data_IF_271265094095
#
_entry.id   IF_271265094095
#
_cell.length_a   1.000
_cell.length_b   1.000
_cell.length_c   1.000
_cell.angle_alpha   90.00
_cell.angle_beta   90.00
_cell.angle_gamma   90.00
#
_symmetry.space_group_name_H-M   'P 1'
#
loop_
_entity.id
_entity.type
_entity.pdbx_description
1 polymer ?
#
# COMPACT_ATOMS: atom_id res chain seq x y z
N UNK A 1 27.06 19.83 -10.94
CA UNK A 1 26.07 18.88 -10.76
C UNK A 1 26.89 18.58 -8.80
N UNK A 2 25.30 18.89 -7.94
CA UNK A 2 25.51 19.06 -6.92
C UNK A 2 25.22 17.11 -6.40
N UNK A 3 25.71 16.37 -6.15
CA UNK A 3 25.64 14.83 -5.37
C UNK A 3 24.52 15.03 -4.62
N UNK A 4 23.22 14.25 -4.55
CA UNK A 4 22.38 14.60 -3.43
C UNK A 4 22.96 13.39 -2.77
N UNK A 5 22.90 13.23 -1.59
CA UNK A 5 23.33 12.25 -0.72
C UNK A 5 22.04 11.35 -0.92
N UNK A 6 22.42 9.80 -0.42
CA UNK A 6 21.05 9.02 -1.15
C UNK A 6 20.34 8.99 0.52
N UNK A 7 19.09 9.16 0.71
CA UNK A 7 18.63 9.33 1.85
C UNK A 7 19.38 7.73 2.61
N UNK A 8 19.37 7.91 4.19
CA UNK A 8 20.13 6.99 4.87
C UNK A 8 19.20 5.59 4.70
N UNK A 9 20.02 4.47 5.01
CA UNK A 9 19.39 3.06 5.05
C UNK A 9 18.39 3.41 6.16
N UNK A 10 16.98 3.18 6.57
CA UNK A 10 17.12 3.02 7.82
C UNK A 10 17.53 2.21 8.79
N UNK A 11 18.54 3.12 9.84
CA UNK A 11 18.87 2.85 11.18
C UNK A 11 18.08 2.12 12.01
N UNK A 12 18.02 0.61 12.16
CA UNK A 12 17.60 0.26 13.38
C UNK A 12 16.35 0.08 13.77
N UNK A 13 15.99 -1.03 13.75
CA UNK A 13 14.62 -0.96 14.87
C UNK A 13 13.18 -0.06 14.32
N UNK A 14 12.48 -0.44 13.25
CA UNK A 14 10.95 0.02 13.33
C UNK A 14 10.75 0.84 14.62
N UNK A 15 10.18 1.64 15.00
CA UNK A 15 9.69 2.16 16.43
C UNK A 15 8.15 1.35 16.09
N UNK A 16 7.86 1.02 16.99
CA UNK A 16 6.09 0.79 16.95
C UNK A 16 5.24 1.19 16.11
N UNK A 17 5.55 2.36 15.54
CA UNK A 17 5.07 3.84 14.90
C UNK A 17 5.21 3.83 13.73
N UNK A 18 5.92 3.43 12.71
CA UNK A 18 6.53 3.66 11.60
C UNK A 18 7.45 3.78 10.84
N UNK A 19 7.58 3.67 9.81
CA UNK A 19 9.01 4.08 8.87
C UNK A 19 9.92 5.26 9.52
N UNK A 20 10.85 5.15 9.54
CA UNK A 20 12.08 6.34 10.09
C UNK A 20 12.36 7.33 8.73
N UNK A 21 11.94 7.00 7.02
CA UNK A 21 11.82 8.12 6.00
C UNK A 21 10.64 9.07 6.22
N UNK A 22 11.27 9.90 5.90
CA UNK A 22 10.11 11.20 6.20
C UNK A 22 9.25 11.02 4.45
N UNK A 23 8.24 11.47 4.48
CA UNK A 23 6.72 11.18 3.52
C UNK A 23 7.32 12.06 2.20
N UNK A 24 8.56 12.75 1.97
CA UNK A 24 8.46 13.44 1.27
C UNK A 24 10.10 13.02 0.86
N UNK A 25 10.48 12.44 1.34
CA UNK A 25 12.03 11.22 0.92
C UNK A 25 11.54 10.12 -0.19
N UNK A 26 10.71 9.31 0.73
CA UNK A 26 9.73 8.56 0.30
C UNK A 26 9.09 8.93 -1.38
N UNK A 27 8.61 9.89 -1.12
CA UNK A 27 7.63 10.24 -2.69
C UNK A 27 8.99 10.77 -3.57
N UNK A 28 10.05 11.05 -3.30
CA UNK A 28 11.38 11.58 -4.21
C UNK A 28 11.35 9.97 -4.65
N UNK A 29 11.89 9.26 -3.90
CA UNK A 29 12.25 7.65 -4.06
C UNK A 29 11.34 7.31 -5.68
N UNK A 30 10.05 7.38 -5.05
CA UNK A 30 8.86 6.55 -5.80
C UNK A 30 8.99 7.46 -7.51
N UNK A 31 8.94 8.70 -7.10
CA UNK A 31 9.10 9.65 -8.68
C UNK A 31 9.94 9.21 -9.45
N UNK A 32 11.22 8.70 -9.02
CA UNK A 32 12.84 8.33 -9.71
C UNK A 32 12.50 6.75 -10.26
N UNK A 33 11.45 5.98 -9.33
CA UNK A 33 11.48 4.51 -10.17
C UNK A 33 10.32 4.60 -10.98
N UNK A 34 9.16 4.83 -10.67
CA UNK A 34 8.19 5.22 -11.35
C UNK A 34 7.90 4.50 -12.49
N UNK A 35 9.05 5.06 -13.41
CA UNK A 35 9.08 4.53 -14.71
C UNK A 35 9.29 2.80 -15.03
N UNK A 36 10.20 2.43 -14.01
CA UNK A 36 10.35 0.42 -13.87
C UNK A 36 9.23 0.28 -13.07
N UNK A 37 8.45 0.26 -11.69
CA UNK A 37 8.05 0.14 -11.04
C UNK A 37 7.14 -0.85 -11.15
N UNK A 38 5.98 -1.09 -11.90
CA UNK A 38 5.45 -2.28 -12.67
C UNK A 38 6.22 -3.41 -12.77
N UNK A 39 7.01 -3.07 -13.70
CA UNK A 39 8.14 -4.62 -14.00
C UNK A 39 8.87 -4.55 -12.89
N UNK A 40 9.15 -4.29 -12.30
CA UNK A 40 9.58 -4.48 -10.65
C UNK A 40 8.98 -5.56 -10.02
N UNK A 41 8.04 -4.80 -9.57
CA UNK A 41 6.79 -5.42 -8.75
C UNK A 41 6.72 -7.21 -9.10
N UNK A 42 6.37 -6.89 -10.60
CA UNK A 42 5.83 -8.35 -11.32
C UNK A 42 6.97 -9.10 -10.89
N UNK A 43 8.39 -8.67 -11.74
CA UNK A 43 9.70 -9.62 -11.43
C UNK A 43 9.49 -9.74 -9.83
N UNK A 44 10.30 -9.05 -8.53
CA UNK A 44 9.72 -9.01 -7.36
C UNK A 44 9.02 -10.51 -6.47
N UNK A 45 7.25 -10.32 -6.76
CA UNK A 45 6.60 -10.90 -6.76
C UNK A 45 6.24 -12.41 -7.45
N UNK A 46 7.14 -12.39 -8.29
CA UNK A 46 7.22 -13.60 -8.95
C UNK A 46 5.55 -13.74 -9.92
N UNK A 47 4.88 -12.45 -10.11
CA UNK A 47 4.08 -12.56 -10.70
C UNK A 47 2.48 -13.02 -9.99
N UNK A 48 2.67 -13.50 -8.70
CA UNK A 48 1.55 -13.23 -7.86
C UNK A 48 0.63 -11.51 -7.72
N UNK A 49 1.68 -10.61 -7.59
CA UNK A 49 1.06 -9.64 -7.16
C UNK A 49 -0.31 -9.10 -7.83
N UNK A 50 -0.78 -9.51 -9.39
CA UNK A 50 -2.14 -9.56 -9.33
C UNK A 50 -3.76 -10.19 -8.76
N UNK A 51 -3.15 -11.63 -8.35
CA UNK A 51 -3.70 -12.40 -7.50
C UNK A 51 -3.83 -11.64 -5.87
N UNK A 52 -2.85 -11.18 -5.33
CA UNK A 52 -2.97 -10.56 -4.34
C UNK A 52 -3.51 -9.64 -3.98
N UNK A 53 -3.92 -8.62 -5.17
CA UNK A 53 -4.66 -6.73 -5.33
C UNK A 53 -6.05 -7.12 -5.30
N UNK A 54 -6.04 -8.30 -6.33
CA UNK A 54 -7.41 -9.48 -6.23
C UNK A 54 -8.47 -9.46 -5.06
N UNK A 55 -7.57 -9.95 -4.17
CA UNK A 55 -8.22 -10.95 -3.11
C UNK A 55 -8.32 -9.51 -2.21
N UNK A 56 -7.34 -8.68 -2.50
CA UNK A 56 -7.65 -7.23 -1.55
C UNK A 56 -8.82 -6.63 -1.47
N UNK A 57 -8.91 -6.31 -2.97
CA UNK A 57 -10.54 -5.69 -3.85
C UNK A 57 -11.36 -6.47 -3.11
N UNK A 58 -11.77 -7.51 -3.15
CA UNK A 58 -12.61 -8.56 -3.00
C UNK A 58 -12.82 -8.49 -1.75
N UNK A 59 -11.94 -8.31 -0.39
CA UNK A 59 -11.97 -7.54 0.98
C UNK A 59 -13.04 -6.89 1.18
N UNK A 60 -12.58 -5.67 0.80
CA UNK A 60 -13.48 -4.66 0.21
C UNK A 60 -15.01 -4.56 0.44
N UNK A 61 -15.17 -5.70 -0.37
CA UNK A 61 -16.64 -6.13 0.05
C UNK A 61 -17.69 -4.43 -0.90
N UNK A 62 -17.05 -4.35 -2.11
CA UNK A 62 -17.64 -2.92 -2.82
C UNK A 62 -18.72 -3.78 -3.70
N UNK A 63 -19.75 -2.94 -4.05
CA UNK A 63 -20.67 -3.22 -4.69
C UNK A 63 -21.03 -2.29 -5.71
N UNK A 64 -21.75 -2.42 -6.81
CA UNK A 64 -22.03 -1.50 -8.36
C UNK A 64 -22.77 0.26 -7.18
N UNK A 65 -21.96 1.08 -7.55
CA UNK A 65 -22.33 2.26 -7.17
C UNK A 65 -21.73 2.72 -6.01
N UNK A 66 -21.07 1.90 -4.94
CA UNK A 66 -20.35 2.54 -3.87
C UNK A 66 -19.08 3.49 -4.01
N UNK A 67 -18.09 4.00 -3.21
CA UNK A 67 -17.51 4.96 -3.34
C UNK A 67 -16.09 4.55 -2.77
N UNK A 68 -15.11 4.23 -3.16
CA UNK A 68 -13.90 3.58 -2.60
C UNK A 68 -12.83 4.38 -2.79
N UNK A 69 -11.50 4.92 -1.90
CA UNK A 69 -10.61 5.14 -1.90
C UNK A 69 -8.85 4.14 -1.70
N UNK A 70 -8.48 4.75 -2.72
CA UNK A 70 -7.08 3.69 -2.62
C UNK A 70 -5.88 4.32 -2.15
N UNK A 71 -5.38 4.63 -1.05
CA UNK A 71 -4.29 5.13 -0.60
C UNK A 71 -3.18 4.41 -0.74
N UNK A 72 -1.72 5.38 -1.25
CA UNK A 72 -0.77 5.34 -1.63
C UNK A 72 -0.80 4.40 -3.17
N UNK A 73 -1.48 4.78 -3.74
CA UNK A 73 -2.40 3.70 -4.82
C UNK A 73 -1.16 3.70 -5.96
N UNK A 74 0.31 4.15 -6.15
CA UNK A 74 0.97 3.92 -7.32
C UNK A 74 0.72 4.13 -8.74
N UNK A 75 0.91 3.34 -9.48
CA UNK A 75 0.23 3.37 -10.60
C UNK A 75 -1.12 3.66 -10.71
N UNK A 76 -2.01 3.21 -10.11
CA UNK A 76 -3.78 3.32 -9.55
C UNK A 76 -4.17 1.70 -9.96
N UNK A 77 -3.61 0.40 -10.13
CA UNK A 77 -3.57 -0.43 -10.18
C UNK A 77 -4.90 -1.42 -9.36
N UNK A 78 -4.78 -1.08 -8.27
CA UNK A 78 -5.86 -1.30 -6.65
C UNK A 78 -7.22 -0.01 -7.24
N UNK A 79 -6.71 0.81 -7.55
CA UNK A 79 -7.69 1.65 -7.80
C UNK A 79 -9.04 1.24 -8.86
N UNK A 80 -7.87 0.86 -10.23
CA UNK A 80 -8.67 0.47 -11.38
C UNK A 80 -9.64 -0.68 -10.97
N UNK A 81 -8.89 -1.89 -10.20
CA UNK A 81 -9.86 -2.89 -10.03
C UNK A 81 -10.97 -2.61 -8.87
N UNK A 82 -10.92 -1.50 -7.95
CA UNK A 82 -12.02 -0.77 -7.41
C UNK A 82 -13.46 -0.45 -8.32
N UNK A 83 -12.78 0.33 -9.52
CA UNK A 83 -13.71 1.00 -10.17
C UNK A 83 -14.17 -0.24 -11.05
N UNK A 84 -13.80 -1.06 -11.59
CA UNK A 84 -14.22 -2.38 -12.41
C UNK A 84 -15.67 -2.77 -11.50
N UNK A 85 -15.03 -2.67 -10.29
CA UNK A 85 -16.44 -3.56 -8.89
C UNK A 85 -16.99 -2.08 -8.48
N UNK A 86 -17.35 -0.91 -8.85
CA UNK A 86 -18.11 -0.12 -8.73
C UNK A 86 -18.90 0.41 -9.77
N UNK A 87 -18.37 0.32 -11.02
CA UNK A 87 -18.68 0.87 -12.18
C UNK A 87 -18.98 2.35 -12.01
N UNK A 88 -19.34 2.75 -13.39
CA UNK A 88 -19.88 3.53 -14.13
C UNK A 88 -20.49 4.76 -13.20
N UNK A 89 -21.37 4.25 -11.76
CA UNK A 89 -22.24 5.14 -11.35
C UNK A 89 -21.51 4.99 -9.63
N UNK A 90 -20.36 4.67 -9.67
CA UNK A 90 -19.46 4.57 -8.61
C UNK A 90 -18.59 5.57 -8.43
N UNK A 91 -17.71 5.93 -7.21
CA UNK A 91 -16.26 6.31 -7.24
C UNK A 91 -15.28 6.05 -6.95
N UNK A 92 -13.94 5.70 -7.37
CA UNK A 92 -12.75 5.59 -6.91
C UNK A 92 -12.05 6.65 -7.00
N UNK A 93 -11.23 7.08 -6.02
CA UNK A 93 -10.33 8.22 -6.04
C UNK A 93 -9.00 7.42 -5.49
N UNK A 94 -7.78 7.52 -5.82
CA UNK A 94 -6.56 6.80 -6.48
C UNK A 94 -6.05 8.29 -5.21
N UNK A 95 -4.70 8.09 -4.36
CA UNK A 95 -3.90 9.30 -3.48
C UNK A 95 -2.70 8.45 -3.48
N UNK A 96 -1.77 9.59 -4.00
CA UNK A 96 -0.55 8.89 -3.53
C UNK A 96 0.22 10.43 -3.56
N UNK A 97 1.38 10.37 -2.78
CA UNK A 97 2.48 11.15 -2.20
C UNK A 97 3.19 11.50 -4.03
N UNK A 98 3.48 10.73 -4.34
CA UNK A 98 4.41 10.73 -5.46
C UNK A 98 3.86 11.00 -7.17
N UNK A 99 3.93 12.50 -7.36
CA UNK A 99 3.44 13.37 -8.42
C UNK A 99 3.61 12.05 -10.05
N UNK A 100 4.87 11.80 -10.01
CA UNK A 100 4.92 10.97 -11.26
C UNK A 100 4.69 9.48 -11.05
N UNK A 101 3.55 8.83 -9.90
CA UNK A 101 3.32 7.41 -10.20
C UNK A 101 1.56 8.35 -10.42
N UNK A 102 1.35 9.61 -9.68
CA UNK A 102 -0.02 10.09 -10.30
C UNK A 102 0.07 10.18 -11.43
N UNK A 103 0.65 10.72 -12.09
CA UNK A 103 0.42 11.41 -13.97
C UNK A 103 0.53 9.87 -14.30
N UNK A 104 1.03 8.95 -14.07
CA UNK A 104 1.00 7.60 -14.38
C UNK A 104 0.08 6.63 -14.53
N UNK A 105 -0.68 6.95 -13.23
CA UNK A 105 -2.17 6.43 -12.44
C UNK A 105 -2.63 6.94 -13.71
N UNK A 106 -3.21 8.50 -14.15
CA UNK A 106 -3.84 9.16 -15.27
C UNK A 106 -3.63 8.48 -16.42
N UNK A 107 -2.14 8.75 -16.72
CA UNK A 107 -2.23 8.42 -17.86
C UNK A 107 -2.91 7.28 -18.61
N UNK A 108 -2.60 6.27 -17.61
CA UNK A 108 -3.16 4.78 -18.15
C UNK A 108 -4.89 4.49 -17.71
N UNK A 109 -5.47 5.66 -17.14
CA UNK A 109 -7.19 5.06 -16.84
C UNK A 109 -7.89 6.28 -17.36
N UNK A 110 -7.54 7.36 -18.21
CA UNK A 110 -8.03 8.86 -18.91
C UNK A 110 -9.17 8.47 -19.60
N UNK A 111 -9.51 7.72 -19.71
CA UNK A 111 -10.86 7.37 -20.23
C UNK A 111 -12.38 6.86 -19.39
N UNK A 112 -11.74 6.50 -18.32
CA UNK A 112 -12.70 6.19 -16.88
C UNK A 112 -12.85 7.56 -16.19
N UNK A 113 -14.19 7.74 -16.35
CA UNK A 113 -14.61 8.88 -15.48
C UNK A 113 -15.46 8.68 -13.86
N UNK A 114 -15.24 7.16 -13.56
CA UNK A 114 -15.53 7.04 -12.54
C UNK A 114 -14.59 7.23 -11.22
N UNK A 115 -12.89 7.05 -11.85
CA UNK A 115 -12.05 7.16 -11.83
C UNK A 115 -11.15 8.45 -11.36
N UNK A 116 -11.05 8.79 -10.32
CA UNK A 116 -9.79 10.17 -9.90
C UNK A 116 -9.03 9.93 -9.59
N UNK A 117 -6.93 10.96 -9.60
CA UNK A 117 -6.04 11.03 -8.74
C UNK A 117 -5.70 12.05 -8.19
N UNK A 118 -5.05 12.24 -6.83
CA UNK A 118 -4.99 13.36 -6.53
C UNK A 118 -3.39 12.85 -6.35
N UNK A 119 -2.58 13.37 -5.83
CA UNK A 119 -1.59 14.00 -5.26
C UNK A 119 -1.75 14.53 -3.41
N UNK A 120 -1.57 13.81 -2.90
CA UNK A 120 -1.29 13.59 -1.52
C UNK A 120 -1.04 12.97 -0.32
N UNK A 121 -1.37 13.15 0.80
CA UNK A 121 -0.31 12.37 1.92
C UNK A 121 -1.55 11.69 2.88
N UNK A 122 -1.00 10.03 2.83
CA UNK A 122 -1.93 9.42 3.54
C UNK A 122 -2.10 9.73 4.81
N UNK A 123 -1.83 10.37 5.59
CA UNK A 123 -2.09 10.76 7.27
C UNK A 123 -2.97 12.70 6.96
N UNK A 124 -3.16 12.63 6.05
CA UNK A 124 -4.24 13.70 5.59
C UNK A 124 -4.81 13.80 4.51
N UNK A 125 -5.63 12.78 4.44
CA UNK A 125 -6.20 12.77 3.02
C UNK A 125 -7.16 13.42 2.54
N UNK A 126 -7.23 13.89 1.17
CA UNK A 126 -8.02 14.96 0.64
C UNK A 126 -9.30 14.65 -0.21
N UNK A 127 -9.68 14.34 1.70
CA UNK A 127 -11.37 13.94 1.23
C UNK A 127 -11.76 14.02 2.56
N UNK A 128 -13.44 14.46 2.37
CA UNK A 128 -14.71 14.72 3.48
C UNK A 128 -14.57 13.62 4.47
N UNK A 129 -15.15 13.94 5.45
CA UNK A 129 -15.33 12.62 6.75
C UNK A 129 -16.68 11.67 6.11
N UNK A 130 -16.65 10.35 6.15
CA UNK A 130 -17.74 9.90 5.87
C UNK A 130 -18.01 9.88 4.08
N UNK A 131 -16.99 10.15 3.77
CA UNK A 131 -17.43 9.84 1.95
C UNK A 131 -16.97 8.51 1.16
N UNK A 132 -16.48 7.68 2.23
CA UNK A 132 -16.44 6.51 1.04
C UNK A 132 -16.84 5.09 1.90
N UNK A 133 -17.28 4.03 0.87
CA UNK A 133 -17.14 2.42 1.56
C UNK A 133 -16.74 2.01 1.82
N UNK A 134 -15.33 2.00 1.44
CA UNK A 134 -14.30 1.19 1.59
C UNK A 134 -13.01 2.37 1.36
N UNK A 135 -11.54 2.19 2.02
CA UNK A 135 -10.13 2.25 1.85
C UNK A 135 -9.50 1.26 1.47
N UNK A 136 -9.03 1.21 0.86
CA UNK A 136 -7.57 0.21 0.72
C UNK A 136 -6.13 0.77 0.61
N UNK A 137 -5.34 -0.13 1.02
CA UNK A 137 -3.85 0.67 0.53
C UNK A 137 -3.23 -0.81 0.62
N UNK A 138 -2.34 -0.99 -0.52
CA UNK A 138 -1.64 -1.86 -0.97
C UNK A 138 -0.05 -1.84 -1.04
N UNK A 139 0.41 -2.49 -0.34
CA UNK A 139 2.06 -2.51 -0.51
C UNK A 139 2.54 -0.91 -0.07
N UNK A 140 1.56 0.01 0.65
CA UNK A 140 1.78 1.23 0.69
C UNK A 140 2.33 1.68 2.52
N UNK A 141 1.56 0.67 3.29
CA UNK A 141 1.69 1.10 4.79
C UNK A 141 3.24 0.81 4.95
N UNK A 142 4.07 -0.08 4.76
CA UNK A 142 5.63 -0.07 5.32
C UNK A 142 5.97 1.44 5.08
N UNK A 143 5.55 2.17 4.00
CA UNK A 143 6.29 3.63 4.06
C UNK A 143 6.05 4.72 5.01
N UNK A 144 4.94 4.69 5.52
CA UNK A 144 4.50 5.86 6.07
C UNK A 144 5.04 5.75 7.59
N UNK A 145 5.38 6.78 7.81
CA UNK A 145 6.23 7.28 8.92
C UNK A 145 5.20 7.19 10.53
N UNK A 146 3.81 7.23 10.08
CA UNK A 146 2.63 7.15 11.51
C UNK A 146 1.51 5.80 11.03
N UNK A 147 1.79 4.57 11.15
CA UNK A 147 0.72 3.49 10.89
C UNK A 147 -0.36 3.28 11.44
N UNK A 148 -0.81 4.37 12.91
CA UNK A 148 -1.53 4.80 13.63
C UNK A 148 -2.58 5.82 13.03
N UNK A 149 -1.74 6.59 12.83
CA UNK A 149 -2.25 8.21 12.10
C UNK A 149 -2.91 7.88 10.50
N UNK A 150 -2.38 7.10 9.61
CA UNK A 150 -2.39 6.30 8.57
C UNK A 150 -4.05 6.03 8.66
N UNK A 151 -4.28 4.96 9.80
CA UNK A 151 -5.44 3.54 10.00
C UNK A 151 -6.66 4.80 10.87
N UNK A 152 -6.33 5.83 11.52
CA UNK A 152 -7.24 6.75 11.71
C UNK A 152 -7.74 7.46 10.57
N UNK A 153 -6.92 8.29 9.84
CA UNK A 153 -7.43 9.05 8.65
C UNK A 153 -8.22 8.35 7.99
N UNK A 154 -7.72 6.76 7.49
CA UNK A 154 -8.54 6.30 6.65
C UNK A 154 -9.57 5.39 7.46
N UNK A 155 -9.78 5.75 8.54
CA UNK A 155 -11.35 5.55 9.72
C UNK A 155 -12.06 6.86 9.18
N UNK A 156 -11.33 7.96 9.42
CA UNK A 156 -12.18 9.36 9.19
C UNK A 156 -13.19 9.71 8.14
N UNK A 157 -12.23 9.19 6.89
CA UNK A 157 -13.48 9.10 5.71
C UNK A 157 -14.04 7.74 5.41
N UNK A 158 -13.81 7.13 6.43
CA UNK A 158 -15.48 6.05 5.91
C UNK A 158 -16.47 6.29 6.12
N UNK A 159 -17.69 5.95 5.31
CA UNK A 159 -18.91 6.00 6.44
C UNK A 159 -19.25 4.87 7.31
N UNK A 160 -19.98 5.08 8.36
CA UNK A 160 -20.66 4.32 9.56
C UNK A 160 -20.44 3.01 8.67
N UNK A 161 -19.79 1.34 9.32
CA UNK A 161 -20.13 0.16 8.50
C UNK A 161 -18.95 0.19 7.49
N UNK A 162 -18.24 1.22 7.08
CA UNK A 162 -17.24 1.18 6.27
C UNK A 162 -15.90 0.24 6.07
N UNK A 163 -15.36 -0.35 5.30
CA UNK A 163 -14.08 -1.13 5.65
C UNK A 163 -12.88 -0.25 4.79
N UNK A 164 -11.86 -0.64 5.49
CA UNK A 164 -10.20 -0.68 5.61
C UNK A 164 -9.63 -2.23 5.65
N UNK A 165 -9.29 -2.10 4.15
CA UNK A 165 -8.21 -3.15 3.83
C UNK A 165 -6.51 -2.82 3.56
N UNK A 166 -5.83 -3.43 4.26
CA UNK A 166 -4.60 -2.91 4.13
C UNK A 166 -3.84 -4.45 3.58
N UNK A 167 -2.99 -4.64 2.88
CA UNK A 167 -2.18 -5.48 1.60
C UNK A 167 -1.12 -5.23 2.41
N UNK A 168 -0.20 -6.15 2.63
CA UNK A 168 1.60 -6.08 2.66
C UNK A 168 2.53 -7.12 3.00
N UNK A 169 3.30 -6.56 2.22
CA UNK A 169 4.24 -7.83 2.07
C UNK A 169 4.37 -8.24 4.14
N UNK A 170 4.47 -9.24 4.59
CA UNK A 170 4.75 -9.96 5.74
C UNK A 170 5.92 -10.55 6.11
N UNK A 171 6.51 -11.25 7.19
CA UNK A 171 7.45 -12.20 7.80
C UNK A 171 6.73 -13.14 7.48
N UNK A 172 7.36 -14.55 6.80
CA UNK A 172 6.57 -15.64 7.11
C UNK A 172 6.96 -16.51 8.20
N UNK A 173 6.16 -17.49 8.81
CA UNK A 173 6.13 -18.13 10.08
C UNK A 173 6.33 -19.30 9.84
N UNK A 174 5.78 -20.06 8.41
CA UNK A 174 5.62 -20.87 7.73
C UNK A 174 7.09 -21.53 6.91
N UNK A 175 7.74 -22.80 7.39
CA UNK A 175 8.92 -23.27 6.78
C UNK A 175 9.00 -22.86 5.27
N UNK A 176 7.54 -22.95 4.47
CA UNK A 176 7.69 -23.30 3.09
C UNK A 176 7.82 -21.43 2.88
N UNK A 177 7.40 -20.64 3.37
CA UNK A 177 7.44 -18.86 3.24
C UNK A 177 8.68 -18.61 3.48
N UNK A 178 9.61 -19.00 4.39
CA UNK A 178 10.58 -18.86 4.77
C UNK A 178 11.75 -19.01 3.46
N UNK A 179 11.41 -20.14 3.21
CA UNK A 179 12.39 -20.33 1.66
C UNK A 179 11.80 -19.62 0.55
N UNK A 180 10.86 -18.98 0.86
CA UNK A 180 10.45 -17.61 -0.22
C UNK A 180 10.93 -16.78 0.38
N UNK A 181 11.12 -16.31 1.61
CA UNK A 181 12.28 -15.26 2.15
C UNK A 181 13.61 -15.40 1.77
N UNK A 182 14.07 -16.38 1.75
CA UNK A 182 15.30 -16.36 1.27
C UNK A 182 15.29 -15.89 -0.43
N UNK A 183 14.65 -15.93 -1.23
CA UNK A 183 14.59 -15.89 -2.55
C UNK A 183 14.38 -13.95 -2.16
N UNK A 184 13.15 -13.21 -1.73
CA UNK A 184 13.59 -11.74 -1.61
C UNK A 184 14.76 -11.44 -0.65
N UNK A 185 15.14 -11.98 0.12
CA UNK A 185 16.32 -11.06 0.74
C UNK A 185 17.66 -11.39 -0.36
N UNK A 186 17.79 -12.41 -1.12
CA UNK A 186 19.10 -12.57 -1.87
C UNK A 186 18.58 -12.60 -3.58
N UNK A 187 17.53 -12.61 -3.72
CA UNK A 187 17.69 -12.50 -5.46
C UNK A 187 17.10 -11.17 -5.64
N UNK A 188 16.37 -10.73 -5.18
CA UNK A 188 15.58 -9.26 -5.24
C UNK A 188 17.18 -8.31 -5.22
N UNK A 189 17.86 -8.47 -4.04
CA UNK A 189 18.84 -7.28 -4.53
C UNK A 189 19.49 -7.42 -5.20
N UNK A 190 19.96 -8.65 -5.85
CA UNK A 190 20.85 -9.40 -7.24
C UNK A 190 20.24 -8.64 -8.38
N UNK A 191 18.82 -8.56 -8.52
CA UNK A 191 17.93 -7.74 -9.45
C UNK A 191 18.15 -6.36 -9.58
N UNK A 192 18.17 -6.08 -8.63
CA UNK A 192 18.39 -4.48 -8.07
C UNK A 192 19.67 -3.81 -8.65
N UNK A 193 20.40 -5.08 -9.19
CA UNK A 193 21.97 -4.24 -9.14
C UNK A 193 21.96 -4.44 -10.81
N UNK A 194 21.16 -5.53 -11.46
CA UNK A 194 21.19 -5.76 -12.48
C UNK A 194 20.06 -4.79 -13.55
N UNK A 195 19.49 -4.32 -12.79
CA UNK A 195 18.67 -3.13 -13.45
C UNK A 195 19.12 -1.82 -13.10
N UNK A 196 20.03 -1.42 -12.20
CA UNK A 196 20.95 0.09 -11.93
C UNK A 196 19.97 0.55 -10.50
N UNK A 197 19.15 0.06 -10.67
CA UNK A 197 17.93 0.24 -9.16
C UNK A 197 18.26 0.34 -7.46
N UNK A 198 19.72 -0.46 -7.33
CA UNK A 198 20.56 -1.01 -6.00
C UNK A 198 19.90 -0.32 -4.67
N UNK A 199 19.81 1.08 -4.52
CA UNK A 199 19.07 1.76 -3.85
C UNK A 199 17.57 1.66 -2.98
N UNK A 200 16.46 1.70 -4.34
CA UNK A 200 14.93 1.03 -4.00
C UNK A 200 15.30 -0.40 -3.76
N UNK A 201 15.86 -0.95 -4.12
CA UNK A 201 16.03 -2.35 -3.63
C UNK A 201 16.57 -2.69 -2.66
N UNK A 202 17.04 -1.90 -2.54
CA UNK A 202 17.66 -2.40 -0.58
C UNK A 202 16.83 -1.22 0.88
N UNK A 203 16.21 -0.48 0.02
CA UNK A 203 14.85 -0.11 0.61
C UNK A 203 13.87 -0.64 0.79
N UNK A 204 13.66 -1.07 -0.06
CA UNK A 204 12.26 -2.51 -0.26
C UNK A 204 12.64 -3.46 0.90
N UNK A 205 14.07 -4.34 0.89
CA UNK A 205 14.45 -5.39 1.82
C UNK A 205 14.54 -5.07 3.15
N UNK A 206 14.85 -3.53 3.28
CA UNK A 206 14.91 -3.07 4.98
C UNK A 206 13.56 -2.35 5.31
N UNK A 207 12.57 -1.96 4.32
CA UNK A 207 11.17 -1.90 4.63
C UNK A 207 10.20 -2.94 5.02
N UNK A 208 10.58 -4.05 4.53
CA UNK A 208 10.00 -5.32 4.96
C UNK A 208 10.42 -5.94 5.88
N UNK A 209 11.81 -6.11 6.31
CA UNK A 209 12.49 -6.16 7.85
C UNK A 209 12.04 -5.29 8.75
N UNK A 210 11.85 -4.10 8.60
CA UNK A 210 11.57 -3.55 9.77
C UNK A 210 9.89 -3.40 10.25
N UNK A 211 8.85 -3.96 9.04
CA UNK A 211 7.60 -3.64 9.04
C UNK A 211 7.06 -5.02 10.13
N UNK A 212 5.95 -3.95 10.55
CA UNK A 212 5.46 -4.74 12.38
C UNK A 212 4.90 -6.33 11.62
N UNK A 213 4.26 -6.98 12.98
CA UNK A 213 4.12 -8.63 12.60
C UNK A 213 2.57 -8.49 12.32
N UNK A 214 1.79 -8.97 11.71
CA UNK A 214 0.05 -8.98 11.13
C UNK A 214 -0.43 -8.85 12.73
N UNK A 215 -0.12 -9.48 14.03
CA UNK A 215 -0.84 -9.20 15.04
C UNK A 215 -0.72 -7.78 15.56
N UNK A 216 0.73 -7.17 15.53
CA UNK A 216 0.91 -5.72 15.78
C UNK A 216 -0.05 -4.96 15.09
N UNK A 217 0.22 -5.23 13.28
CA UNK A 217 -0.71 -4.32 13.07
C UNK A 217 -2.79 -4.09 12.88
N UNK A 218 -2.55 -5.52 13.09
CA UNK A 218 -4.00 -5.74 14.00
C UNK A 218 -4.22 -5.26 15.52
N UNK A 219 -3.70 -4.69 16.04
CA UNK A 219 -3.64 -3.63 17.06
C UNK A 219 -3.59 -2.72 16.58
N UNK A 220 -2.57 -2.42 15.84
CA UNK A 220 -2.70 -0.87 15.66
C UNK A 220 -4.27 0.16 14.70
N UNK A 221 -4.57 -1.08 14.33
CA UNK A 221 -5.48 -1.07 13.46
C UNK A 221 -6.39 -0.79 14.50
N UNK A 222 -7.08 -1.31 15.55
CA UNK A 222 -7.60 -1.39 16.72
C UNK A 222 -8.03 -0.30 17.55
N UNK A 223 -6.61 0.51 17.81
CA UNK A 223 -6.42 1.61 18.32
C UNK A 223 -6.32 2.63 18.03
N UNK A 224 -6.20 2.40 16.17
CA UNK A 224 -6.55 3.76 15.37
C UNK A 224 -8.49 3.59 15.65
N UNK A 225 -9.27 2.66 16.36
CA UNK A 225 -10.75 2.49 16.30
C UNK A 225 -11.93 2.18 15.36
N UNK A 226 -10.70 1.17 14.87
CA UNK A 226 -11.55 0.31 13.68
C UNK A 226 -11.99 -1.13 14.49
N UNK A 227 -13.00 -1.81 14.43
CA UNK A 227 -13.12 -3.04 14.76
C UNK A 227 -13.57 -4.15 13.99
N UNK A 228 -13.89 -5.65 14.33
CA UNK A 228 -13.48 -6.48 13.53
C UNK A 228 -12.61 -6.98 13.04
N UNK A 229 -11.45 -6.40 13.50
CA UNK A 229 -10.62 -6.36 12.91
C UNK A 229 -9.88 -7.81 12.52
N UNK A 230 -9.54 -8.35 11.80
CA UNK A 230 -8.79 -9.84 11.29
C UNK A 230 -8.13 -9.59 10.23
N UNK A 231 -7.34 -10.47 9.94
CA UNK A 231 -6.38 -10.83 9.01
C UNK A 231 -6.09 -12.05 8.11
N UNK A 232 -6.01 -12.21 6.57
CA UNK A 232 -5.77 -13.53 5.95
C UNK A 232 -3.92 -13.36 5.66
N UNK A 233 -3.62 -14.47 5.73
CA UNK A 233 -2.31 -14.41 5.70
C UNK A 233 -2.53 -15.34 3.54
N UNK A 234 -1.53 -14.83 2.69
CA UNK A 234 -1.54 -15.06 1.12
C UNK A 234 -0.18 -15.55 1.20
N UNK A 235 -0.01 -16.37 0.20
CA UNK A 235 1.03 -17.14 -0.31
C UNK A 235 1.68 -17.74 0.49
N UNK A 236 1.79 -18.46 1.66
CA UNK A 236 2.28 -19.38 2.79
C UNK A 236 2.55 -18.29 3.61
N UNK A 237 1.72 -16.90 4.01
CA UNK A 237 2.34 -15.63 5.25
C UNK A 237 2.96 -14.70 4.51
N UNK A 238 3.67 -14.84 3.22
CA UNK A 238 4.16 -13.90 2.85
C UNK A 238 3.53 -12.36 2.61
N UNK A 239 2.36 -12.38 2.07
CA UNK A 239 2.29 -11.28 2.46
C UNK A 239 0.22 -11.62 3.32
N UNK A 240 0.01 -10.30 4.02
CA UNK A 240 -0.97 -10.13 4.63
C UNK A 240 -2.35 -9.54 4.02
N UNK A 241 -3.64 -9.68 4.35
CA UNK A 241 -4.40 -8.47 3.74
C UNK A 241 -5.30 -8.45 5.18
N UNK A 242 -5.12 -7.39 6.05
CA UNK A 242 -5.83 -6.64 7.25
C UNK A 242 -6.65 -6.17 6.84
N UNK A 243 -8.20 -6.73 7.36
CA UNK A 243 -9.55 -5.96 7.73
C UNK A 243 -9.90 -5.37 8.79
N UNK A 244 -10.39 -4.44 8.93
CA UNK A 244 -10.75 -3.88 9.81
C UNK A 244 -12.11 -2.92 9.47
N UNK A 245 -13.47 -2.44 9.95
CA UNK A 245 -14.81 -1.74 9.78
C UNK A 245 -14.34 -0.58 10.61
N UNK A 246 -15.20 0.66 10.35
CA UNK A 246 -15.59 1.97 11.26
C UNK A 246 -16.83 1.31 11.93
N UNK A 247 -16.82 1.33 13.26
CA UNK A 247 -18.27 1.51 13.67
C UNK A 247 -19.39 2.02 13.24
N UNK A 248 -20.92 1.27 13.54
CA UNK A 248 -21.69 1.87 13.13
C UNK A 248 -22.28 3.09 13.51
N UNK A 249 -21.91 3.30 15.13
CA UNK A 249 -22.64 4.51 15.63
C UNK A 249 -21.64 5.86 15.29
#
# INVERSE_FOLDING_TARGET
>A
MVATKPPPAPSGAATDHGNAASTAEVGAMFDRIAPRYDGMNALISGFQEPRWRRRAIALAELRPGMSAIDVATGTGKVAMGLADVVGTFGHVLGVDVSNAMIDRARMANADRVELKFLVGDALHLPADDEAFDAATIAFGMRNLPDYEGAFREMRRILRPGGRVVCLEIARPRSIIGRIGGLWFERVVPLLGRLIGEREAYAYLVASVRAYPSPEHIAETMRAAGLVDVRWVALTFGMVTAHIGTRDAD
#
